data_IF_686052749626
#
_entry.id   IF_686052749626
#
_cell.length_a   1.000
_cell.length_b   1.000
_cell.length_c   1.000
_cell.angle_alpha   90.00
_cell.angle_beta   90.00
_cell.angle_gamma   90.00
#
_symmetry.space_group_name_H-M   'P 1'
#
loop_
_entity.id
_entity.type
_entity.pdbx_description
1 polymer ?
#
# COMPACT_ATOMS: atom_id res chain seq x y z
N UNK A 1 7.32 -25.33 -8.74
CA UNK A 1 6.79 -22.91 -9.04
C UNK A 1 7.55 -22.24 -9.76
N UNK A 2 7.00 -22.30 -10.68
CA UNK A 2 8.04 -20.95 -12.22
C UNK A 2 9.11 -19.83 -10.95
N UNK A 3 9.74 -19.86 -11.43
CA UNK A 3 10.69 -19.20 -10.49
C UNK A 3 10.53 -18.09 -11.65
N UNK A 4 10.89 -16.39 -11.61
CA UNK A 4 10.46 -15.23 -12.12
C UNK A 4 12.49 -15.31 -13.05
N UNK A 5 12.55 -15.15 -14.12
CA UNK A 5 13.72 -14.96 -14.59
C UNK A 5 14.23 -13.30 -14.65
N UNK A 6 15.34 -13.47 -14.46
CA UNK A 6 16.23 -11.69 -14.44
C UNK A 6 15.06 -10.71 -15.89
N UNK A 7 15.24 -11.35 -17.03
CA UNK A 7 14.29 -10.75 -18.05
C UNK A 7 12.65 -10.43 -17.60
N UNK A 8 12.05 -11.34 -16.81
CA UNK A 8 10.71 -10.85 -16.22
C UNK A 8 10.64 -9.83 -15.62
N UNK A 9 11.65 -9.97 -14.03
CA UNK A 9 11.66 -9.08 -13.26
C UNK A 9 12.26 -7.53 -13.67
N UNK A 10 12.99 -7.37 -14.96
CA UNK A 10 13.50 -6.42 -15.94
C UNK A 10 12.21 -5.51 -15.99
N UNK A 11 11.66 -6.41 -17.10
CA UNK A 11 10.75 -6.07 -17.83
C UNK A 11 9.27 -5.80 -17.27
N UNK A 12 9.15 -6.40 -16.05
CA UNK A 12 7.57 -6.34 -15.44
C UNK A 12 7.81 -5.08 -14.73
N UNK A 13 8.97 -5.11 -14.02
CA UNK A 13 9.56 -3.70 -12.99
C UNK A 13 9.53 -2.84 -13.93
N UNK A 14 10.12 -2.21 -15.23
CA UNK A 14 10.40 -1.03 -15.35
C UNK A 14 9.12 -0.66 -16.07
N UNK A 15 8.23 -1.31 -16.62
CA UNK A 15 6.57 -1.75 -17.29
C UNK A 15 6.08 -0.78 -15.96
N UNK A 16 5.66 -1.42 -14.67
CA UNK A 16 5.51 -0.84 -13.83
C UNK A 16 5.38 0.39 -13.07
N UNK A 17 6.94 0.55 -13.36
CA UNK A 17 7.40 1.98 -13.04
C UNK A 17 6.74 3.18 -14.22
N UNK A 18 6.86 2.52 -15.24
CA UNK A 18 6.55 3.81 -16.47
C UNK A 18 5.09 3.90 -16.41
N UNK A 19 4.34 2.87 -16.03
CA UNK A 19 2.93 2.82 -16.12
C UNK A 19 2.56 3.91 -14.98
N UNK A 20 0.99 4.62 -15.23
CA UNK A 20 0.03 5.24 -14.48
C UNK A 20 0.14 4.75 -13.34
N UNK A 21 -0.26 5.46 -12.38
CA UNK A 21 -0.14 5.26 -10.99
C UNK A 21 -0.71 4.50 -10.65
N UNK A 22 -2.46 4.34 -11.03
CA UNK A 22 -3.14 3.27 -10.86
C UNK A 22 -3.30 1.98 -10.96
N UNK A 23 -2.53 1.47 -11.94
CA UNK A 23 -1.93 -0.08 -11.94
C UNK A 23 -0.61 -0.52 -11.84
N UNK A 24 -0.04 0.58 -11.15
CA UNK A 24 1.51 -0.07 -11.04
C UNK A 24 1.82 -0.90 -10.68
N UNK A 25 1.09 -1.26 -9.16
CA UNK A 25 0.80 -2.13 -8.52
C UNK A 25 0.44 -3.47 -8.84
N UNK A 26 -0.40 -3.37 -9.78
CA UNK A 26 -1.21 -4.84 -10.55
C UNK A 26 -0.20 -4.86 -11.35
N UNK A 27 0.85 -4.14 -12.13
CA UNK A 27 1.52 -4.84 -13.40
C UNK A 27 2.83 -5.60 -12.38
N UNK A 28 2.94 -4.85 -11.30
CA UNK A 28 4.23 -5.61 -10.34
C UNK A 28 3.26 -7.30 -9.66
N UNK A 29 2.18 -7.35 -9.70
CA UNK A 29 1.74 -8.49 -9.20
C UNK A 29 1.78 -9.64 -9.95
N UNK A 30 2.31 -9.23 -11.64
CA UNK A 30 2.55 -10.29 -12.83
C UNK A 30 4.08 -10.83 -12.44
N UNK A 31 5.03 -10.48 -11.33
CA UNK A 31 5.79 -11.52 -10.89
C UNK A 31 5.25 -12.51 -9.67
N UNK A 32 6.09 -13.64 -9.98
CA UNK A 32 5.82 -14.55 -8.76
C UNK A 32 6.27 -13.97 -7.25
N UNK A 33 5.37 -14.75 -6.23
CA UNK A 33 5.55 -13.85 -5.27
C UNK A 33 5.31 -12.42 -4.79
N UNK A 34 4.96 -12.07 -5.71
CA UNK A 34 4.75 -10.49 -5.33
C UNK A 34 2.71 -10.06 -5.51
N UNK A 35 2.45 -10.51 -4.04
CA UNK A 35 0.65 -9.41 -3.84
C UNK A 35 0.91 -7.83 -3.77
N UNK A 36 0.22 -7.42 -3.39
CA UNK A 36 -0.49 -6.41 -3.02
C UNK A 36 0.06 -5.44 -2.40
N UNK A 37 0.66 -6.04 -1.14
CA UNK A 37 1.49 -5.43 -0.28
C UNK A 37 2.90 -5.45 -0.67
N UNK A 38 3.51 -6.22 -1.20
CA UNK A 38 5.12 -6.30 -1.53
C UNK A 38 5.00 -5.47 -2.93
N UNK A 39 4.14 -5.39 -3.50
CA UNK A 39 4.03 -4.38 -4.70
C UNK A 39 3.78 -2.94 -4.03
N UNK A 40 3.42 -3.23 -3.34
CA UNK A 40 2.81 -1.26 -2.22
C UNK A 40 4.58 -0.90 -1.75
N UNK A 41 5.11 -2.18 -1.21
CA UNK A 41 6.31 -1.68 -0.48
C UNK A 41 7.56 -1.07 -1.49
N UNK A 42 7.54 -1.69 -2.83
CA UNK A 42 8.79 -1.66 -3.91
C UNK A 42 7.93 -0.03 -4.51
N UNK A 43 7.07 0.03 -4.71
CA UNK A 43 6.39 1.28 -4.92
C UNK A 43 6.61 2.64 -3.93
N UNK A 44 6.39 2.71 -3.00
CA UNK A 44 6.55 3.16 -1.72
C UNK A 44 8.55 3.21 -1.61
N UNK A 45 9.06 2.19 -1.81
CA UNK A 45 10.55 2.90 -1.84
C UNK A 45 11.30 3.48 -3.60
N UNK A 46 10.42 3.51 -4.35
CA UNK A 46 10.55 4.29 -5.14
C UNK A 46 10.27 5.92 -5.33
N UNK A 47 8.76 6.13 -5.13
CA UNK A 47 8.05 6.98 -4.51
C UNK A 47 7.35 7.35 -3.63
N UNK A 48 7.67 7.51 -2.37
CA UNK A 48 7.34 7.81 -1.56
C UNK A 48 6.13 9.29 -0.98
N UNK A 49 6.55 9.75 -2.04
CA UNK A 49 5.35 10.71 -2.18
C UNK A 49 4.25 10.49 -2.46
N UNK A 50 3.88 9.86 -3.52
CA UNK A 50 3.06 9.34 -4.22
C UNK A 50 2.43 7.78 -3.50
N UNK A 51 3.24 6.63 -2.95
CA UNK A 51 3.12 5.81 -2.35
C UNK A 51 3.08 5.30 -0.97
N UNK A 52 2.22 4.60 -0.58
CA UNK A 52 2.45 3.88 0.81
C UNK A 52 1.95 2.36 0.80
N UNK A 53 2.53 1.84 1.76
CA UNK A 53 2.45 0.47 2.36
C UNK A 53 0.92 0.29 2.73
N UNK A 54 0.89 -1.35 1.84
CA UNK A 54 -0.55 -1.57 2.79
C UNK A 54 -0.25 -2.58 3.42
N UNK A 55 -1.02 -2.49 4.56
CA UNK A 55 -0.34 -3.79 5.67
C UNK A 55 -1.78 -3.66 6.42
N UNK A 56 -1.97 -5.03 6.80
CA UNK A 56 -3.38 -5.27 7.88
C UNK A 56 -3.60 -4.55 8.95
N UNK A 57 -2.45 -4.03 9.71
CA UNK A 57 -2.57 -3.28 10.82
C UNK A 57 -3.09 -2.22 10.50
N UNK A 58 -2.20 -1.45 9.72
CA UNK A 58 -2.37 -0.17 9.11
C UNK A 58 -4.17 -0.15 8.26
N UNK A 59 -4.58 -0.98 7.91
CA UNK A 59 -5.91 -1.08 7.29
C UNK A 59 -6.67 -1.34 9.05
N UNK A 60 -6.44 -2.37 9.98
CA UNK A 60 -7.12 -2.29 10.83
C UNK A 60 -7.27 -0.93 11.95
N UNK A 61 -6.09 -0.17 11.81
CA UNK A 61 -6.37 0.95 12.41
C UNK A 61 -7.01 2.19 11.76
N UNK A 62 -7.05 2.17 10.57
CA UNK A 62 -8.34 2.54 9.79
C UNK A 62 -9.42 2.64 10.17
N UNK A 63 -9.68 1.25 10.05
CA UNK A 63 -11.28 0.67 10.49
C UNK A 63 -11.52 1.16 11.78
N UNK A 64 -10.64 1.16 12.99
CA UNK A 64 -10.89 1.69 14.05
C UNK A 64 -11.32 3.55 14.38
N UNK A 65 -10.63 3.87 13.54
CA UNK A 65 -10.46 5.38 13.08
C UNK A 65 -11.93 5.77 12.40
N UNK A 66 -12.35 4.57 11.82
CA UNK A 66 -13.55 5.04 10.86
C UNK A 66 -12.82 5.69 9.50
N UNK A 67 -11.80 5.37 9.07
CA UNK A 67 -11.53 6.33 8.01
C UNK A 67 -11.64 5.35 6.53
N UNK A 68 -11.84 4.42 6.66
CA UNK A 68 -12.49 3.17 5.93
C UNK A 68 -13.77 2.51 6.48
N UNK A 69 -14.45 1.81 5.74
CA UNK A 69 -15.63 0.85 6.07
C UNK A 69 -14.63 -0.73 5.92
N UNK A 70 -14.53 -1.87 7.03
CA UNK A 70 -14.46 -3.37 7.21
C UNK A 70 -14.03 -3.71 5.81
N UNK A 71 -12.64 -4.42 5.10
CA UNK A 71 -13.10 -4.70 4.27
C UNK A 71 -13.33 -6.53 3.89
N UNK A 72 -13.50 -6.70 5.25
CA UNK A 72 -14.31 -8.74 4.97
C UNK A 72 -14.81 -8.77 4.19
N UNK A 73 -14.55 -9.63 3.36
CA UNK A 73 -14.09 -11.18 3.45
C UNK A 73 -12.72 -11.03 2.98
N UNK A 74 -12.30 -9.55 2.75
CA UNK A 74 -10.77 -9.42 1.71
C UNK A 74 -9.73 -8.90 2.76
N UNK A 75 -8.82 -9.44 3.10
CA UNK A 75 -7.37 -8.66 4.16
C UNK A 75 -7.38 -7.32 3.92
N UNK A 76 -7.53 -6.48 2.61
CA UNK A 76 -7.28 -5.13 2.37
C UNK A 76 -8.42 -4.68 1.69
N UNK A 77 -8.64 -3.19 1.25
CA UNK A 77 -9.32 -2.59 0.57
C UNK A 77 -8.58 -2.55 -1.00
N UNK A 78 -9.30 -1.81 -1.63
CA UNK A 78 -8.61 -1.26 -2.91
C UNK A 78 -7.25 -0.44 -2.95
N UNK A 79 -6.33 -0.61 -3.40
CA UNK A 79 -5.23 -0.39 -3.07
C UNK A 79 -5.00 1.09 -3.84
N UNK A 80 -6.05 1.78 -4.51
CA UNK A 80 -6.20 3.16 -4.69
C UNK A 80 -7.21 3.74 -3.65
N UNK A 81 -7.96 3.05 -3.26
CA UNK A 81 -8.96 3.63 -1.69
C UNK A 81 -8.06 3.72 -0.93
N UNK A 82 -7.17 2.87 -0.37
CA UNK A 82 -6.26 3.00 0.53
C UNK A 82 -4.80 4.01 0.41
N UNK A 83 -4.35 4.29 -0.70
CA UNK A 83 -3.22 5.50 -0.90
C UNK A 83 -4.21 6.99 -1.16
N UNK A 84 -5.17 6.77 -1.42
CA UNK A 84 -6.43 7.94 -1.11
C UNK A 84 -6.94 8.26 -0.03
N UNK A 85 -7.24 7.78 0.85
CA UNK A 85 -7.43 7.65 2.32
C UNK A 85 -6.36 8.48 3.27
N UNK A 86 -4.98 7.74 3.04
CA UNK A 86 -3.93 7.98 3.51
C UNK A 86 -3.17 9.39 3.11
N UNK A 87 -3.45 9.39 1.86
CA UNK A 87 -3.19 11.02 1.04
C UNK A 87 -4.40 12.08 1.99
N UNK A 88 -5.58 11.89 2.44
CA UNK A 88 -6.38 12.81 2.97
C UNK A 88 -5.76 13.25 4.65
N UNK A 89 -5.12 11.88 5.01
CA UNK A 89 -4.78 12.01 6.32
C UNK A 89 -3.27 12.52 6.45
N UNK A 90 -2.33 12.85 5.45
CA UNK A 90 -1.06 13.10 5.51
C UNK A 90 -1.73 14.75 5.44
N UNK A 91 -2.57 15.16 4.20
CA UNK A 91 -2.39 16.85 4.30
C UNK A 91 -3.37 16.93 5.36
N UNK A 92 -4.71 16.77 6.27
CA UNK A 92 -4.71 17.39 7.29
C UNK A 92 -3.75 17.43 8.55
N UNK A 93 -2.82 16.07 8.57
CA UNK A 93 -2.28 16.16 9.77
C UNK A 93 -0.68 17.26 9.42
N UNK A 94 -0.41 17.51 8.12
CA UNK A 94 0.50 17.89 7.24
C UNK A 94 1.88 17.00 7.65
N UNK A 95 1.32 15.56 7.15
CA UNK A 95 2.52 14.91 7.67
C UNK A 95 2.85 13.65 6.15
N UNK A 96 4.34 13.12 6.28
CA UNK A 96 4.62 12.80 4.88
C UNK A 96 4.02 11.44 4.64
N UNK A 97 3.47 10.60 3.63
CA UNK A 97 3.14 9.57 3.75
C UNK A 97 3.30 8.65 4.23
N UNK A 98 4.90 8.24 4.42
CA UNK A 98 5.41 7.43 5.38
C UNK A 98 5.38 7.61 6.70
N UNK A 99 5.20 9.10 7.03
CA UNK A 99 5.20 9.05 8.99
C UNK A 99 3.47 8.15 8.72
N UNK A 100 2.71 8.98 7.78
CA UNK A 100 1.63 8.61 8.29
C UNK A 100 1.16 6.62 8.33
N UNK A 101 1.68 5.70 7.36
CA UNK A 101 1.97 4.76 7.01
C UNK A 101 2.52 4.15 8.53
N UNK A 102 3.50 4.55 9.42
CA UNK A 102 4.21 4.43 9.85
C UNK A 102 3.35 4.58 11.52
N UNK A 103 2.68 5.64 11.70
CA UNK A 103 1.71 6.04 12.61
C UNK A 103 0.33 4.99 12.58
N UNK A 104 0.20 4.41 11.77
CA UNK A 104 -1.26 3.56 11.27
C UNK A 104 -0.40 2.02 11.77
N UNK A 105 0.65 1.32 11.39
CA UNK A 105 1.05 -0.04 11.31
C UNK A 105 1.04 0.45 12.80
N UNK A 106 2.20 0.83 13.39
CA UNK A 106 2.63 1.12 15.10
C UNK A 106 1.31 1.02 16.08
N UNK A 107 -0.26 1.87 15.21
CA UNK A 107 -1.13 1.83 16.43
C UNK A 107 -2.22 0.42 15.87
N UNK A 108 -1.81 -0.31 15.25
CA UNK A 108 -1.91 -1.54 15.25
C UNK A 108 -3.38 -2.02 15.67
N UNK A 109 -4.81 -1.07 15.20
CA UNK A 109 -5.68 -1.09 15.66
C UNK A 109 -6.15 -0.75 16.90
N UNK A 110 -5.07 -0.40 17.67
CA UNK A 110 -5.85 0.36 19.01
C UNK A 110 -5.91 1.56 18.91
N UNK A 111 -6.93 1.51 19.41
CA UNK A 111 -7.49 3.48 19.90
C UNK A 111 -6.72 4.19 21.06
N UNK A 112 -6.63 4.96 21.02
CA UNK A 112 -6.26 5.75 22.15
C UNK A 112 -6.82 5.44 23.52
N UNK A 113 -8.04 4.91 23.58
CA UNK A 113 -8.70 5.35 24.21
C UNK A 113 -9.45 3.48 24.83
N UNK A 114 -8.15 3.15 25.52
CA UNK A 114 -8.14 2.10 26.23
C UNK A 114 -7.24 2.08 27.35
#
# INVERSE_FOLDING_TARGET
MASNTDEMIRDITSTALAAPMPIQHRILTLLNGVGVPMASSLLMVWRPEEHTVIDVRAVKSLVVYREIADPTPKPYPSYMEYVKVCRGISQRCARSLRTVDRALYRANGTSAEA
#
